data_IF_894270221917
#
_entry.id   IF_894270221917
#
_cell.length_a   1.000
_cell.length_b   1.000
_cell.length_c   1.000
_cell.angle_alpha   90.00
_cell.angle_beta   90.00
_cell.angle_gamma   90.00
#
_symmetry.space_group_name_H-M   'P 1'
#
loop_
_entity.id
_entity.type
_entity.pdbx_description
1 polymer ?
#
# COMPACT_ATOMS: atom_id res chain seq x y z
N UNK A 1 -28.31 -25.35 16.94
CA UNK A 1 -27.21 -24.55 16.73
C UNK A 1 -27.93 -22.99 16.02
N UNK A 2 -28.18 -22.28 17.52
CA UNK A 2 -28.68 -20.86 17.10
C UNK A 2 -28.48 -20.04 16.07
N UNK A 3 -29.10 -19.21 15.81
CA UNK A 3 -28.88 -18.20 14.27
C UNK A 3 -27.80 -17.23 14.53
N UNK A 4 -28.09 -16.82 16.24
CA UNK A 4 -26.72 -15.93 16.66
C UNK A 4 -25.15 -16.82 16.92
N UNK A 5 -24.72 -17.67 16.89
CA UNK A 5 -23.56 -18.51 16.73
C UNK A 5 -23.49 -18.33 15.30
N UNK A 6 -24.27 -18.92 14.81
CA UNK A 6 -24.04 -18.21 12.66
C UNK A 6 -23.74 -17.11 12.27
N UNK A 7 -24.37 -16.31 12.87
CA UNK A 7 -24.04 -15.01 12.81
C UNK A 7 -22.53 -14.62 13.10
N UNK A 8 -22.22 -15.19 14.47
CA UNK A 8 -20.69 -14.63 14.80
C UNK A 8 -19.56 -15.59 13.96
N UNK A 9 -20.13 -16.97 13.86
CA UNK A 9 -19.19 -17.50 12.69
C UNK A 9 -19.12 -16.67 11.51
N UNK A 10 -19.96 -16.19 11.18
CA UNK A 10 -19.67 -15.63 10.01
C UNK A 10 -19.36 -14.40 9.98
N UNK A 11 -19.34 -13.33 10.86
CA UNK A 11 -18.41 -12.30 10.95
C UNK A 11 -17.15 -12.75 11.40
N UNK A 12 -16.59 -13.49 12.03
CA UNK A 12 -15.22 -14.02 12.68
C UNK A 12 -14.85 -14.50 10.98
N UNK A 13 -14.93 -14.96 9.96
CA UNK A 13 -14.86 -15.25 8.67
C UNK A 13 -14.50 -14.23 7.71
N UNK A 14 -14.75 -13.20 7.78
CA UNK A 14 -14.40 -11.73 7.27
C UNK A 14 -13.10 -11.35 7.79
N UNK A 15 -13.06 -11.20 8.72
CA UNK A 15 -11.59 -10.45 9.21
C UNK A 15 -10.12 -10.76 8.18
N UNK A 16 -9.86 -12.05 7.93
CA UNK A 16 -8.91 -12.48 7.65
C UNK A 16 -8.61 -12.94 5.87
N UNK A 17 -9.15 -11.86 5.25
CA UNK A 17 -8.90 -11.09 3.75
C UNK A 17 -7.87 -10.84 3.27
N UNK A 18 -6.34 -11.45 3.57
CA UNK A 18 -5.15 -10.83 3.52
C UNK A 18 -5.37 -11.09 1.70
N UNK A 19 -5.65 -10.35 1.07
CA UNK A 19 -5.34 -10.81 -0.42
C UNK A 19 -3.96 -10.78 -0.64
N UNK A 20 -2.76 -11.77 -1.24
CA UNK A 20 -1.77 -11.90 -1.71
C UNK A 20 -1.41 -10.63 -3.41
N UNK A 21 -0.64 -10.17 -2.51
CA UNK A 21 -0.48 -9.09 -3.75
C UNK A 21 1.19 -9.74 -5.33
N UNK A 22 0.95 -9.79 -6.28
CA UNK A 22 2.00 -10.10 -7.28
C UNK A 22 2.52 -8.47 -7.69
N UNK A 23 3.83 -9.00 -7.53
CA UNK A 23 4.56 -7.76 -7.94
C UNK A 23 5.65 -8.05 -8.94
N UNK A 24 5.81 -7.12 -10.05
CA UNK A 24 7.20 -7.65 -10.88
C UNK A 24 8.42 -7.60 -9.91
N UNK A 25 9.27 -8.17 -10.19
CA UNK A 25 10.91 -8.13 -9.62
C UNK A 25 12.06 -8.20 -10.27
N UNK A 26 13.19 -7.84 -10.11
CA UNK A 26 14.02 -7.87 -11.32
C UNK A 26 15.17 -8.60 -10.60
N UNK A 27 15.45 -9.42 -9.79
CA UNK A 27 16.38 -9.47 -8.60
C UNK A 27 15.93 -10.62 -7.51
N UNK A 28 16.74 -11.39 -6.95
CA UNK A 28 16.32 -12.38 -6.31
C UNK A 28 17.19 -11.60 -4.92
N UNK A 29 17.06 -11.39 -3.73
CA UNK A 29 17.72 -11.17 -2.40
C UNK A 29 16.80 -11.95 -1.45
N UNK A 30 18.21 -12.20 -0.24
CA UNK A 30 17.73 -12.77 0.79
C UNK A 30 16.43 -13.01 1.51
N UNK A 31 15.56 -11.77 0.84
CA UNK A 31 14.45 -11.61 1.72
C UNK A 31 13.07 -11.38 0.79
N UNK A 32 13.79 -11.83 -0.53
CA UNK A 32 12.66 -12.10 -1.47
C UNK A 32 12.99 -13.02 -2.52
N UNK A 33 12.02 -13.82 -2.75
CA UNK A 33 11.93 -14.95 -4.10
C UNK A 33 11.66 -14.39 -5.17
N UNK A 34 12.37 -13.95 -6.68
CA UNK A 34 11.90 -14.07 -7.61
C UNK A 34 11.78 -14.59 -8.91
N UNK A 35 10.85 -15.62 -8.45
CA UNK A 35 10.43 -16.50 -9.59
C UNK A 35 10.04 -16.11 -11.00
N UNK A 36 10.78 -16.66 -12.22
CA UNK A 36 9.87 -16.19 -13.58
C UNK A 36 9.84 -14.31 -13.46
N UNK A 37 10.56 -13.29 -13.00
CA UNK A 37 10.81 -11.84 -12.79
C UNK A 37 9.11 -11.72 -11.99
N UNK A 38 8.47 -12.28 -11.32
CA UNK A 38 7.50 -11.88 -10.47
C UNK A 38 8.31 -12.89 -8.82
N UNK A 39 7.39 -11.80 -8.27
CA UNK A 39 7.38 -11.93 -6.65
C UNK A 39 5.95 -12.14 -5.59
N UNK A 40 5.52 -12.89 -5.00
CA UNK A 40 4.02 -12.75 -4.04
C UNK A 40 4.41 -12.89 -2.81
N UNK A 41 3.56 -12.13 -2.16
CA UNK A 41 3.29 -11.86 -1.05
C UNK A 41 2.14 -11.39 -0.17
N UNK A 42 1.77 -11.66 1.11
CA UNK A 42 0.60 -11.50 1.75
C UNK A 42 0.82 -10.48 2.72
N UNK A 43 0.38 -9.25 2.19
CA UNK A 43 0.81 -8.33 3.27
C UNK A 43 1.43 -7.16 3.12
N UNK A 44 1.66 -6.90 1.78
CA UNK A 44 3.16 -6.31 1.74
C UNK A 44 2.94 -5.13 0.53
N UNK A 45 4.01 -4.62 0.43
CA UNK A 45 3.91 -3.55 -1.17
C UNK A 45 4.76 -4.05 -1.74
N UNK A 46 4.29 -3.76 -3.49
CA UNK A 46 5.39 -3.71 -4.75
C UNK A 46 5.92 -2.89 -4.78
N UNK A 47 8.06 -2.90 -4.47
CA UNK A 47 8.66 -1.69 -4.72
C UNK A 47 9.11 -1.27 -6.65
N UNK A 48 9.76 -0.10 -6.54
CA UNK A 48 10.20 0.68 -7.41
C UNK A 48 11.67 1.22 -6.73
N UNK A 49 13.20 0.43 -7.09
CA UNK A 49 14.31 1.38 -6.82
C UNK A 49 14.88 1.87 -8.02
N UNK A 50 14.88 3.11 -7.87
CA UNK A 50 15.92 3.51 -8.71
C UNK A 50 16.82 3.99 -8.68
N UNK A 51 17.93 3.97 -8.95
CA UNK A 51 19.65 3.94 -8.57
C UNK A 51 20.00 4.38 -9.93
N UNK A 52 21.16 5.70 -9.41
CA UNK A 52 21.38 6.30 -10.34
C UNK A 52 22.69 6.01 -11.36
N UNK A 53 23.06 4.22 -11.37
CA UNK A 53 23.86 3.56 -11.72
C UNK A 53 23.89 2.09 -12.14
N UNK A 54 22.96 1.69 -11.12
CA UNK A 54 22.55 0.19 -11.82
C UNK A 54 21.16 0.62 -12.27
N UNK A 55 20.41 1.41 -12.44
CA UNK A 55 18.95 2.05 -13.23
C UNK A 55 18.25 1.78 -11.94
N UNK A 56 16.65 1.03 -12.84
CA UNK A 56 15.68 0.49 -11.77
C UNK A 56 15.43 -0.88 -11.73
N UNK A 57 15.15 -1.11 -10.62
CA UNK A 57 15.02 -2.50 -10.11
C UNK A 57 13.65 -2.44 -9.29
N UNK A 58 13.27 -3.67 -9.72
CA UNK A 58 11.50 -4.16 -9.35
C UNK A 58 11.60 -4.73 -8.07
N UNK A 59 10.99 -4.84 -6.85
CA UNK A 59 10.98 -6.10 -6.24
C UNK A 59 9.70 -5.66 -4.95
N UNK A 60 9.64 -7.11 -4.30
CA UNK A 60 8.82 -7.19 -2.97
C UNK A 60 9.38 -6.67 -1.66
N UNK A 61 8.17 -6.25 -1.05
CA UNK A 61 8.77 -5.76 0.28
C UNK A 61 7.48 -6.30 1.02
N UNK A 62 7.50 -6.83 2.72
CA UNK A 62 6.93 -7.25 3.24
C UNK A 62 6.02 -5.87 4.19
N UNK A 63 6.64 -4.81 4.31
CA UNK A 63 5.78 -3.18 4.59
C UNK A 63 5.19 -2.50 3.43
N UNK A 64 4.08 -2.42 4.09
CA UNK A 64 3.09 -1.45 2.95
C UNK A 64 3.64 -0.47 3.05
N UNK A 65 3.50 0.14 1.75
CA UNK A 65 3.84 1.26 1.61
C UNK A 65 2.41 2.09 0.78
N UNK A 66 2.06 2.94 1.16
CA UNK A 66 0.83 4.07 0.19
C UNK A 66 1.54 4.34 -0.86
N UNK A 67 -0.01 4.07 -1.84
CA UNK A 67 0.13 4.28 -3.34
C UNK A 67 0.78 5.23 -3.33
N UNK A 68 1.48 5.42 -4.76
CA UNK A 68 2.49 6.35 -5.57
C UNK A 68 3.27 7.06 -4.34
N UNK A 69 3.78 6.64 -2.95
CA UNK A 69 4.85 7.39 -2.13
C UNK A 69 5.84 6.87 -2.89
N UNK A 70 7.29 7.58 -3.05
CA UNK A 70 8.25 7.61 -3.48
C UNK A 70 9.24 8.42 -2.15
N UNK A 71 10.13 7.49 -2.02
CA UNK A 71 11.08 8.21 -0.74
C UNK A 71 12.62 8.48 -1.35
N UNK A 72 13.55 8.95 -1.16
CA UNK A 72 15.08 9.10 -1.15
C UNK A 72 15.68 8.76 0.12
N UNK A 73 16.68 7.78 -0.38
CA UNK A 73 17.53 7.35 0.39
C UNK A 73 19.14 6.95 0.00
N UNK A 74 19.74 7.35 1.24
CA UNK A 74 21.01 7.44 1.01
C UNK A 74 21.11 5.38 0.63
N UNK A 75 21.75 5.37 -0.09
CA UNK A 75 22.37 4.00 -0.41
C UNK A 75 24.30 3.68 0.29
N UNK A 76 24.17 2.82 0.92
CA UNK A 76 25.85 1.99 1.19
C UNK A 76 26.81 2.62 0.52
N UNK A 77 26.67 3.29 -0.61
CA UNK A 77 27.38 3.45 -1.46
C UNK A 77 27.49 5.08 -2.12
N UNK A 78 26.56 5.56 -0.67
CA UNK A 78 26.23 7.64 -0.98
C UNK A 78 25.84 7.92 -2.48
N UNK A 79 25.36 6.93 -2.66
CA UNK A 79 23.88 7.13 -4.24
C UNK A 79 22.83 7.36 -3.41
N UNK A 80 22.10 8.56 -4.04
CA UNK A 80 20.68 8.70 -3.82
C UNK A 80 19.67 8.20 -4.50
N UNK A 81 18.99 7.13 -3.74
CA UNK A 81 18.34 5.63 -4.55
C UNK A 81 16.90 6.29 -4.29
N UNK A 82 16.30 6.23 -5.45
CA UNK A 82 14.46 6.41 -4.95
C UNK A 82 14.07 5.53 -5.06
N UNK A 83 12.89 5.18 -3.85
CA UNK A 83 12.13 4.04 -3.50
C UNK A 83 10.88 4.80 -3.53
N UNK A 84 10.74 3.84 -4.62
CA UNK A 84 8.57 4.14 -4.52
C UNK A 84 7.39 2.96 -4.08
N UNK A 85 6.86 2.70 -3.53
CA UNK A 85 6.02 1.42 -3.31
C UNK A 85 4.21 1.93 -3.65
N UNK A 86 4.10 0.91 -4.33
CA UNK A 86 2.17 0.60 -4.21
C UNK A 86 1.87 -0.65 -3.70
N UNK A 87 0.58 -1.04 -3.41
CA UNK A 87 -0.25 -1.85 -2.89
C UNK A 87 -1.72 -2.12 -3.29
N UNK A 88 -2.41 -1.67 -4.10
CA UNK A 88 -3.64 -1.62 -4.47
C UNK A 88 -3.94 -2.60 -5.59
N UNK A 89 -3.04 -3.13 -6.50
CA UNK A 89 -3.23 -4.18 -7.45
C UNK A 89 -1.82 -4.92 -8.15
N UNK A 90 -2.27 -6.00 -8.67
CA UNK A 90 -0.95 -6.73 -9.28
C UNK A 90 -0.05 -5.91 -10.17
N UNK A 91 1.21 -6.19 -9.96
CA UNK A 91 2.30 -5.38 -10.91
C UNK A 91 2.20 -4.17 -10.88
N UNK A 92 1.44 -3.54 -9.91
CA UNK A 92 1.57 -2.06 -9.86
C UNK A 92 2.79 -0.96 -10.25
N UNK A 93 3.67 -1.72 -9.57
CA UNK A 93 5.49 -1.46 -9.65
C UNK A 93 5.66 -0.90 -11.03
N UNK A 94 5.51 -1.90 -12.16
CA UNK A 94 5.73 -1.96 -13.34
C UNK A 94 4.80 -1.36 -13.95
N UNK A 95 3.44 -0.96 -14.08
CA UNK A 95 2.36 -0.22 -14.22
C UNK A 95 2.01 1.39 -14.18
N UNK A 96 3.14 1.64 -12.99
CA UNK A 96 2.86 3.06 -12.51
C UNK A 96 4.59 3.89 -13.20
N UNK A 97 5.34 2.55 -12.78
CA UNK A 97 6.59 2.90 -13.48
C UNK A 97 7.56 2.03 -13.86
N UNK A 98 6.97 2.37 -15.38
CA UNK A 98 8.02 0.86 -15.97
C UNK A 98 8.79 1.03 -16.34
N UNK A 99 9.84 2.45 -16.65
CA UNK A 99 10.92 3.11 -17.06
C UNK A 99 11.49 4.09 -15.87
N UNK A 100 11.33 3.83 -14.47
CA UNK A 100 11.35 4.98 -13.84
C UNK A 100 11.33 6.68 -13.78
N UNK A 101 10.40 6.52 -14.92
CA UNK A 101 9.43 7.95 -15.26
C UNK A 101 8.40 8.04 -13.89
N UNK A 102 8.90 8.13 -12.35
CA UNK A 102 7.94 8.18 -11.54
C UNK A 102 8.57 10.33 -11.80
N UNK A 103 7.58 10.70 -12.57
CA UNK A 103 8.36 12.12 -12.82
C UNK A 103 8.03 13.08 -11.45
N UNK A 104 8.51 14.10 -11.04
CA UNK A 104 8.92 15.02 -10.18
C UNK A 104 7.47 15.77 -9.57
N UNK A 105 6.65 14.97 -10.24
CA UNK A 105 5.27 15.32 -9.20
C UNK A 105 4.82 14.58 -8.48
N UNK A 106 5.62 13.54 -8.08
CA UNK A 106 5.15 12.84 -6.57
C UNK A 106 6.53 13.31 -5.39
N UNK A 107 5.93 14.51 -5.63
CA UNK A 107 7.04 15.06 -4.38
C UNK A 107 6.57 14.14 -2.84
N UNK A 108 7.67 13.88 -1.81
CA UNK A 108 7.33 13.59 -0.90
C UNK A 108 6.37 14.14 0.14
N UNK A 109 5.51 13.71 0.54
CA UNK A 109 4.75 14.18 1.80
C UNK A 109 5.59 14.27 3.03
N UNK A 110 6.68 14.95 3.35
CA UNK A 110 6.85 15.12 4.67
C UNK A 110 6.00 14.52 5.95
N UNK A 111 6.02 13.82 6.24
CA UNK A 111 5.50 13.76 7.91
C UNK A 111 6.05 14.60 8.37
N UNK A 112 4.95 16.09 8.56
CA UNK A 112 5.25 17.05 9.67
C UNK A 112 3.79 16.73 10.32
N UNK A 113 4.09 16.15 11.25
CA UNK A 113 3.04 16.52 12.49
C UNK A 113 2.47 17.49 12.67
N UNK A 114 1.11 17.84 13.74
CA UNK A 114 1.21 19.18 14.22
C UNK A 114 0.29 19.77 13.67
N UNK A 115 -0.95 19.74 14.14
CA UNK A 115 -2.47 20.38 14.61
C UNK A 115 -2.44 21.39 13.90
N UNK A 116 -3.59 21.31 12.65
CA UNK A 116 -4.45 22.62 12.37
C UNK A 116 -6.33 22.00 12.59
N UNK A 117 -6.76 22.59 13.17
CA UNK A 117 -8.15 22.66 13.59
C UNK A 117 -8.22 23.49 12.28
N UNK A 118 -9.16 22.77 11.34
CA UNK A 118 -9.47 23.98 10.44
C UNK A 118 -11.33 23.46 10.17
N UNK A 119 -11.98 24.39 10.66
CA UNK A 119 -13.13 23.93 10.59
C UNK A 119 -13.85 23.94 9.38
N UNK A 120 -14.67 23.12 8.74
CA UNK A 120 -15.36 22.88 7.19
C UNK A 120 -16.33 21.97 7.19
N UNK A 121 -17.81 22.66 7.72
CA UNK A 121 -18.93 21.92 7.65
C UNK A 121 -18.70 21.04 6.41
N UNK A 122 -19.13 19.71 6.75
CA UNK A 122 -20.03 18.96 6.00
C UNK A 122 -21.14 18.20 6.78
N UNK A 123 -22.07 18.98 6.48
CA UNK A 123 -23.61 17.98 6.93
C UNK A 123 -23.60 16.56 6.17
N UNK A 124 -22.98 15.56 7.22
CA UNK A 124 -23.55 14.16 6.78
C UNK A 124 -24.30 13.81 7.83
N UNK A 125 -26.38 14.34 7.06
CA UNK A 125 -27.35 13.31 8.10
C UNK A 125 -27.08 11.90 8.82
N UNK A 126 -27.45 12.24 9.86
CA UNK A 126 -27.28 11.28 11.19
C UNK A 126 -29.16 10.55 10.60
N UNK A 127 -29.15 9.47 10.25
CA UNK A 127 -30.50 8.77 10.90
C UNK A 127 -30.54 8.47 12.02
N UNK A 128 -30.76 9.66 12.78
CA UNK A 128 -31.89 9.25 13.71
C UNK A 128 -32.35 8.21 14.40
N UNK A 129 -31.60 7.42 15.13
CA UNK A 129 -32.68 6.26 16.54
C UNK A 129 -33.50 7.65 17.00
N UNK A 130 -34.40 7.50 16.86
CA UNK A 130 -35.65 7.67 18.18
C UNK A 130 -36.78 7.29 17.85
N UNK A 131 -37.15 6.22 18.55
CA UNK A 131 -38.69 5.74 18.91
C UNK A 131 -40.15 7.05 18.90
N UNK A 132 -40.70 6.54 18.54
CA UNK A 132 -41.88 6.84 19.38
C UNK A 132 -43.13 5.89 18.81
N UNK A 133 -43.89 4.87 19.41
CA UNK A 133 -45.29 4.60 19.45
C UNK A 133 -46.42 4.83 18.54
N UNK A 134 -47.03 4.08 18.02
CA UNK A 134 -48.23 3.95 17.82
C UNK A 134 -48.86 3.29 16.54
N UNK A 135 -49.44 2.50 16.72
CA UNK A 135 -50.92 1.66 16.64
C UNK A 135 -50.49 0.39 16.90
#
# INVERSE_FOLDING_TARGET
>A
MDISSLLTLLLISFISMSEAIKCKCTKESDTVKCEGGTCEMEGGSCLMLDHPKLGIHFTCHTRTLQDGSCRSKTSKTNSSVRICGCHSEDFCNYSIWPNGSASEGSRPKSDEDVNRVSSSSFLISIPLILSLRFL
#
